data_IF_921241669659
#
_entry.id   IF_921241669659
#
_cell.length_a   1.000
_cell.length_b   1.000
_cell.length_c   1.000
_cell.angle_alpha   90.00
_cell.angle_beta   90.00
_cell.angle_gamma   90.00
#
_symmetry.space_group_name_H-M   'P 1'
#
loop_
_entity.id
_entity.type
_entity.pdbx_description
1 polymer ?
#
# COMPACT_ATOMS: atom_id res chain seq x y z
N UNK A 1 -19.52 -17.00 -21.06
CA UNK A 1 -20.25 -16.61 -19.78
C UNK A 1 -19.52 -16.22 -18.75
N UNK A 2 -18.27 -15.62 -18.65
CA UNK A 2 -17.49 -15.67 -17.59
C UNK A 2 -16.60 -17.09 -16.97
N UNK A 3 -16.63 -18.33 -17.69
CA UNK A 3 -16.30 -19.51 -16.92
C UNK A 3 -14.92 -19.65 -17.79
N UNK A 4 -14.38 -19.14 -18.65
CA UNK A 4 -13.04 -19.45 -19.26
C UNK A 4 -12.28 -17.93 -19.76
N UNK A 5 -11.44 -18.15 -20.23
CA UNK A 5 -10.79 -16.94 -20.75
C UNK A 5 -11.08 -17.57 -22.02
N UNK A 6 -11.39 -16.77 -23.38
CA UNK A 6 -11.20 -16.62 -24.96
C UNK A 6 -9.47 -16.79 -25.64
N UNK A 7 -8.87 -16.30 -25.02
CA UNK A 7 -7.29 -16.35 -25.02
C UNK A 7 -6.80 -15.64 -23.55
N UNK A 8 -5.51 -16.12 -23.47
CA UNK A 8 -4.75 -15.19 -22.31
C UNK A 8 -3.38 -15.18 -22.77
N UNK A 9 -2.63 -14.00 -22.10
CA UNK A 9 -1.38 -13.94 -22.52
C UNK A 9 -0.70 -13.71 -20.65
N UNK A 10 0.02 -14.74 -19.90
CA UNK A 10 0.56 -14.46 -18.85
C UNK A 10 1.66 -13.27 -18.87
N UNK A 11 1.96 -11.92 -18.41
CA UNK A 11 2.43 -10.98 -18.30
C UNK A 11 3.72 -11.45 -17.15
N UNK A 12 3.47 -11.83 -16.13
CA UNK A 12 4.90 -12.13 -14.94
C UNK A 12 3.87 -13.66 -14.27
N UNK A 13 4.94 -14.13 -14.38
CA UNK A 13 4.80 -15.38 -13.69
C UNK A 13 5.74 -15.39 -12.37
N UNK A 14 5.16 -15.33 -11.01
CA UNK A 14 5.80 -15.18 -9.94
C UNK A 14 6.43 -16.84 -9.46
N UNK A 15 7.28 -17.35 -8.97
CA UNK A 15 7.71 -18.44 -8.51
C UNK A 15 6.91 -18.77 -7.49
N UNK A 16 6.55 -19.89 -7.28
CA UNK A 16 5.38 -20.76 -6.50
C UNK A 16 5.77 -20.66 -5.00
N UNK A 17 4.85 -20.02 -3.91
CA UNK A 17 5.46 -20.07 -1.95
C UNK A 17 6.25 -18.23 -2.41
N UNK A 18 6.30 -18.02 -3.02
CA UNK A 18 6.66 -16.29 -3.04
C UNK A 18 5.97 -15.09 -2.10
N UNK A 19 4.23 -15.78 -1.77
CA UNK A 19 3.45 -14.89 -1.14
C UNK A 19 2.39 -14.76 -2.03
N UNK A 20 1.91 -13.10 -2.23
CA UNK A 20 0.26 -13.16 -2.87
C UNK A 20 0.97 -11.71 -3.40
N UNK A 21 0.43 -11.18 -4.74
CA UNK A 21 0.26 -10.01 -5.36
C UNK A 21 -0.30 -9.47 -4.97
N UNK A 22 0.21 -7.82 -4.21
CA UNK A 22 -0.85 -6.62 -3.91
C UNK A 22 -0.99 -6.12 -5.20
N UNK A 23 -1.43 -4.88 -4.45
CA UNK A 23 -1.70 -3.74 -5.94
C UNK A 23 -0.73 -3.19 -7.01
N UNK A 24 -0.68 -3.24 -8.23
CA UNK A 24 0.11 -2.84 -9.07
C UNK A 24 -0.46 -1.46 -9.67
N UNK A 25 0.81 -0.58 -9.70
CA UNK A 25 0.75 0.65 -10.55
C UNK A 25 1.57 1.00 -11.77
N UNK A 26 1.38 2.15 -12.64
CA UNK A 26 2.41 2.21 -13.80
C UNK A 26 3.11 3.60 -12.63
N UNK A 27 4.41 3.14 -13.10
CA UNK A 27 5.85 3.98 -12.74
C UNK A 27 5.61 5.00 -13.93
N UNK A 28 6.13 6.30 -13.49
CA UNK A 28 6.55 7.63 -14.37
C UNK A 28 7.76 7.22 -15.16
N UNK A 29 8.39 5.99 -15.20
CA UNK A 29 9.29 5.75 -16.34
C UNK A 29 8.91 4.22 -17.09
N UNK A 30 7.43 4.13 -17.13
CA UNK A 30 6.55 3.57 -17.73
C UNK A 30 6.81 1.83 -17.19
N UNK A 31 7.09 1.60 -15.97
CA UNK A 31 7.32 0.35 -15.66
C UNK A 31 6.28 0.09 -14.84
N UNK A 32 5.63 -1.00 -14.68
CA UNK A 32 5.15 -1.71 -13.66
C UNK A 32 5.75 -1.71 -12.19
N UNK A 33 4.90 -1.41 -10.83
CA UNK A 33 5.42 -1.82 -9.50
C UNK A 33 4.15 -2.43 -9.13
N UNK A 34 4.64 -3.34 -8.25
CA UNK A 34 3.74 -3.99 -7.76
C UNK A 34 4.04 -5.24 -6.66
N UNK A 35 3.36 -5.01 -5.36
CA UNK A 35 3.64 -5.51 -4.01
C UNK A 35 3.48 -6.52 -4.20
N UNK A 36 4.68 -7.83 -3.38
CA UNK A 36 4.53 -9.20 -3.19
C UNK A 36 4.26 -9.11 -1.62
N UNK A 37 3.09 -9.91 -1.34
CA UNK A 37 3.29 -9.98 0.22
C UNK A 37 4.54 -11.59 0.78
N UNK A 38 4.93 -11.07 2.21
CA UNK A 38 5.44 -12.52 2.64
C UNK A 38 4.85 -13.54 2.38
N UNK A 39 5.30 -14.86 2.57
CA UNK A 39 4.34 -16.14 2.49
C UNK A 39 3.75 -16.62 3.62
N UNK A 40 3.95 -15.76 5.07
CA UNK A 40 4.37 -16.36 6.07
C UNK A 40 3.80 -14.72 7.03
N UNK A 41 3.62 -15.15 8.24
CA UNK A 41 3.29 -13.81 9.49
C UNK A 41 4.85 -13.09 9.87
N UNK A 42 5.76 -13.87 10.16
CA UNK A 42 7.05 -13.55 10.82
C UNK A 42 8.01 -15.01 10.16
N UNK A 43 8.65 -14.43 8.99
CA UNK A 43 9.86 -15.80 8.47
C UNK A 43 10.72 -14.88 7.68
N UNK A 44 11.50 -15.67 7.30
CA UNK A 44 12.50 -14.94 5.98
C UNK A 44 12.05 -15.68 5.03
N UNK A 45 11.72 -14.96 3.86
CA UNK A 45 11.39 -15.71 2.50
C UNK A 45 12.54 -16.14 1.68
N UNK A 46 11.90 -17.63 0.95
CA UNK A 46 12.90 -17.87 0.53
C UNK A 46 13.38 -17.07 -0.90
N UNK A 47 12.36 -16.19 -1.60
CA UNK A 47 12.59 -15.52 -2.79
C UNK A 47 13.07 -13.82 -2.20
N UNK A 48 14.00 -13.68 -2.62
CA UNK A 48 13.94 -11.99 -2.76
C UNK A 48 12.76 -11.15 -3.45
N UNK A 49 11.65 -11.79 -4.02
CA UNK A 49 10.74 -10.88 -4.71
C UNK A 49 9.32 -10.81 -3.60
N UNK A 50 9.84 -12.03 -2.40
CA UNK A 50 9.09 -11.53 -1.73
C UNK A 50 8.70 -10.32 -0.45
N UNK A 51 8.25 -10.30 0.58
CA UNK A 51 8.10 -9.16 1.33
C UNK A 51 8.72 -8.08 0.49
N UNK A 52 8.32 -7.75 -0.42
CA UNK A 52 9.03 -6.72 -1.32
C UNK A 52 7.98 -6.42 -2.40
N UNK A 53 8.51 -4.72 -2.96
CA UNK A 53 7.92 -4.04 -3.83
C UNK A 53 8.84 -4.68 -5.14
N UNK A 54 8.49 -4.70 -6.23
CA UNK A 54 8.69 -4.99 -7.57
C UNK A 54 8.89 -4.37 -8.45
N UNK A 55 9.11 -4.40 -9.75
CA UNK A 55 9.04 -3.54 -10.86
C UNK A 55 9.69 -4.14 -11.97
N UNK A 56 8.73 -4.26 -13.00
CA UNK A 56 9.07 -5.38 -14.36
C UNK A 56 8.62 -4.21 -15.10
N UNK A 57 8.76 -4.90 -16.68
CA UNK A 57 8.32 -3.92 -17.52
C UNK A 57 7.30 -4.89 -18.56
N UNK A 58 5.82 -3.72 -19.01
CA UNK A 58 4.57 -3.75 -19.08
C UNK A 58 4.35 -5.31 -19.85
N UNK A 59 5.44 -6.01 -20.56
CA UNK A 59 5.15 -7.03 -21.11
C UNK A 59 5.98 -7.88 -20.65
N UNK A 60 6.31 -7.70 -18.82
CA UNK A 60 7.04 -9.17 -18.18
C UNK A 60 8.22 -9.10 -17.84
N UNK A 61 9.11 -8.41 -18.64
CA UNK A 61 10.65 -8.68 -18.88
C UNK A 61 11.11 -7.92 -17.39
N UNK A 62 12.38 -8.26 -17.25
CA UNK A 62 13.55 -7.41 -16.60
C UNK A 62 12.79 -7.23 -15.08
N UNK A 63 12.39 -8.38 -14.49
CA UNK A 63 11.69 -8.40 -12.65
C UNK A 63 13.02 -8.28 -12.33
N UNK A 64 12.67 -6.98 -11.34
CA UNK A 64 13.60 -6.80 -10.16
C UNK A 64 12.86 -5.90 -8.84
N UNK A 65 13.72 -6.31 -7.71
CA UNK A 65 13.05 -6.39 -6.72
C UNK A 65 13.36 -4.30 -6.71
N UNK A 66 12.18 -4.06 -6.12
CA UNK A 66 12.40 -2.21 -6.20
C UNK A 66 12.72 -1.92 -4.89
N UNK A 67 11.58 -2.65 -3.93
CA UNK A 67 12.36 -2.74 -2.09
C UNK A 67 12.17 -3.50 -1.71
N UNK A 68 12.61 -4.02 -0.55
CA UNK A 68 12.31 -5.46 0.30
C UNK A 68 12.24 -5.37 1.78
N UNK A 69 11.89 -6.27 2.66
CA UNK A 69 11.48 -6.47 4.07
C UNK A 69 10.45 -6.05 4.39
N UNK A 70 9.05 -5.97 3.42
CA UNK A 70 7.72 -5.21 3.58
C UNK A 70 7.35 -6.26 3.46
N UNK A 71 6.23 -6.83 4.71
CA UNK A 71 5.88 -7.88 5.35
C UNK A 71 4.89 -8.10 4.04
N UNK A 72 3.63 -6.74 3.68
CA UNK A 72 2.11 -6.95 3.25
C UNK A 72 1.95 -5.62 2.34
N UNK A 73 3.72 -5.26 1.20
CA UNK A 73 2.71 -3.60 0.52
C UNK A 73 1.14 -4.72 -0.27
N UNK A 74 0.40 -3.69 -0.12
CA UNK A 74 -1.04 -3.83 0.02
C UNK A 74 -1.51 -2.96 -1.73
N UNK A 75 -1.26 -1.29 -1.06
CA UNK A 75 -1.56 -0.24 -1.82
C UNK A 75 -0.55 0.26 -2.26
N UNK A 76 -0.74 0.55 -3.47
CA UNK A 76 0.30 1.53 -3.74
C UNK A 76 -0.23 2.87 -4.98
N UNK A 77 0.14 3.93 -4.81
CA UNK A 77 -0.18 5.26 -5.33
C UNK A 77 1.46 6.32 -5.44
N UNK A 78 1.50 6.90 -6.67
CA UNK A 78 2.63 7.55 -7.01
C UNK A 78 2.25 8.75 -6.23
N UNK A 79 2.24 9.98 -5.80
CA UNK A 79 2.05 11.27 -5.83
C UNK A 79 2.52 11.77 -7.23
N UNK A 80 1.16 12.41 -7.07
CA UNK A 80 1.13 12.99 -8.69
C UNK A 80 2.74 14.28 -9.56
N UNK A 81 2.79 13.20 -10.11
CA UNK A 81 4.02 14.51 -10.93
C UNK A 81 5.77 13.99 -10.36
N UNK A 82 5.44 13.22 -9.43
CA UNK A 82 6.98 12.69 -8.65
C UNK A 82 7.26 11.41 -9.13
N UNK A 83 7.97 10.67 -8.29
CA UNK A 83 8.49 9.43 -8.30
C UNK A 83 7.91 9.11 -6.90
N UNK A 84 7.65 9.97 -6.52
CA UNK A 84 7.71 9.21 -4.65
C UNK A 84 6.23 8.47 -4.97
N UNK A 85 6.53 7.26 -4.60
CA UNK A 85 5.62 5.50 -4.08
C UNK A 85 5.32 5.75 -2.96
N UNK A 86 3.90 6.14 -2.49
CA UNK A 86 3.48 5.36 -1.22
C UNK A 86 3.36 4.51 -1.24
N UNK A 87 2.88 3.33 -0.45
CA UNK A 87 2.75 2.09 0.08
C UNK A 87 2.27 2.02 1.36
N UNK A 88 1.15 1.10 1.38
CA UNK A 88 0.38 0.76 2.82
C UNK A 88 1.05 -0.91 3.09
N UNK A 89 1.02 -1.16 4.11
CA UNK A 89 1.64 -2.06 4.80
C UNK A 89 1.45 -2.66 5.66
N UNK A 90 0.48 -4.21 5.70
CA UNK A 90 0.27 -4.73 6.80
C UNK A 90 1.63 -5.47 7.39
N UNK A 91 1.44 -5.47 8.93
CA UNK A 91 2.41 -5.54 9.71
C UNK A 91 2.10 -7.08 10.50
N UNK A 92 3.34 -7.64 11.51
CA UNK A 92 2.82 -8.77 11.33
C UNK A 92 1.50 -9.05 12.74
N UNK A 93 0.89 -10.61 13.06
CA UNK A 93 0.29 -10.61 13.55
C UNK A 93 -0.04 -11.40 15.25
N UNK A 94 1.21 -11.58 15.04
CA UNK A 94 1.47 -12.72 16.47
C UNK A 94 2.33 -11.98 17.68
N UNK A 95 1.93 -10.72 17.69
CA UNK A 95 2.59 -9.52 18.68
C UNK A 95 1.53 -9.28 19.14
N UNK A 96 0.36 -9.69 19.32
CA UNK A 96 -0.99 -9.32 20.20
C UNK A 96 -1.45 -8.28 19.93
N UNK A 97 -2.92 -7.99 20.22
CA UNK A 97 -3.39 -6.85 19.52
C UNK A 97 -3.72 -5.66 19.53
N UNK A 98 -2.71 -5.21 20.28
CA UNK A 98 -2.36 -3.62 20.73
C UNK A 98 -0.94 -3.08 19.25
N UNK A 99 -0.18 -4.26 19.01
CA UNK A 99 0.94 -4.23 18.29
C UNK A 99 1.13 -5.22 17.11
N UNK A 100 2.55 -4.62 15.79
CA UNK A 100 2.23 -3.24 15.76
C UNK A 100 1.27 -2.80 14.77
N UNK A 101 0.94 -1.43 14.87
CA UNK A 101 0.42 -0.87 13.85
C UNK A 101 0.78 -1.06 11.78
N UNK A 102 -0.06 -1.33 11.72
CA UNK A 102 -0.30 -0.91 9.66
C UNK A 102 0.75 0.34 9.42
N UNK A 103 1.56 0.07 8.29
CA UNK A 103 1.96 1.62 7.90
C UNK A 103 1.61 2.66 6.50
N UNK A 104 1.63 3.19 6.60
CA UNK A 104 1.51 4.15 5.04
C UNK A 104 2.92 5.01 4.77
N UNK A 105 3.68 4.58 4.26
CA UNK A 105 5.31 5.29 3.62
C UNK A 105 5.46 5.49 2.42
N UNK A 106 6.08 6.41 2.24
CA UNK A 106 7.09 6.58 0.73
C UNK A 106 8.18 5.50 0.42
N UNK A 107 7.89 4.41 -0.28
CA UNK A 107 9.14 3.71 -0.58
C UNK A 107 10.01 3.65 -1.70
N UNK A 108 11.09 3.51 -1.49
CA UNK A 108 12.21 4.25 -2.37
C UNK A 108 12.91 3.08 -3.39
N UNK A 109 13.70 3.13 -4.48
CA UNK A 109 13.96 1.78 -4.86
C UNK A 109 15.42 1.98 -3.86
N UNK A 110 15.54 0.58 -3.67
CA UNK A 110 16.69 0.10 -2.93
C UNK A 110 16.29 0.02 -1.36
N UNK A 111 15.86 0.57 -0.74
CA UNK A 111 15.56 0.65 0.51
C UNK A 111 14.86 -1.14 1.27
N UNK A 112 15.08 -1.12 2.30
CA UNK A 112 14.93 -2.12 3.41
C UNK A 112 13.97 -1.76 4.63
N UNK A 113 13.01 -2.36 4.85
CA UNK A 113 12.12 -2.27 5.46
C UNK A 113 12.21 -3.03 6.43
N UNK A 114 13.03 -4.45 7.40
CA UNK A 114 13.43 -4.38 8.12
C UNK A 114 12.79 -5.85 8.74
N UNK A 115 11.51 -6.33 7.89
CA UNK A 115 10.81 -7.73 8.39
C UNK A 115 11.78 -8.98 8.10
N UNK A 116 11.19 -9.68 8.89
CA UNK A 116 10.33 -9.76 9.93
C UNK A 116 10.95 -9.22 11.41
N UNK A 117 12.09 -9.11 11.31
CA UNK A 117 12.81 -8.25 12.67
C UNK A 117 12.10 -6.49 13.20
N UNK A 118 12.23 -5.73 12.25
CA UNK A 118 11.88 -4.70 12.73
C UNK A 118 10.55 -4.32 12.31
N UNK A 119 9.46 -3.87 13.12
CA UNK A 119 8.10 -3.60 12.96
C UNK A 119 7.92 -2.03 13.60
N UNK A 120 8.83 -1.46 14.18
CA UNK A 120 9.30 -0.04 14.56
C UNK A 120 8.99 0.02 16.01
N UNK A 121 9.80 -0.88 16.58
CA UNK A 121 9.68 -0.70 18.23
C UNK A 121 10.90 -0.47 18.83
N UNK A 122 12.14 0.60 17.66
CA UNK A 122 13.42 0.66 17.60
C UNK A 122 14.34 -0.25 18.34
N UNK A 123 14.97 0.20 19.23
CA UNK A 123 16.39 -0.54 18.89
C UNK A 123 16.80 -1.46 17.91
N UNK A 124 17.99 -2.29 18.46
CA UNK A 124 18.91 -2.49 17.41
C UNK A 124 18.09 -3.38 16.16
N UNK A 125 17.50 -4.40 15.81
CA UNK A 125 16.58 -4.51 14.96
C UNK A 125 16.24 -3.76 13.91
N UNK A 126 15.46 -2.13 14.76
CA UNK A 126 15.13 -1.30 13.38
C UNK A 126 16.08 -0.18 13.05
N UNK A 127 17.56 -1.28 13.19
CA UNK A 127 18.61 0.22 12.58
C UNK A 127 18.80 0.54 11.43
N UNK A 128 18.45 2.34 11.32
CA UNK A 128 18.91 2.30 9.51
C UNK A 128 17.46 1.90 9.33
N UNK A 129 16.40 1.25 9.68
CA UNK A 129 15.38 1.18 9.00
C UNK A 129 14.48 2.05 8.70
N UNK A 130 13.78 2.57 7.41
CA UNK A 130 13.27 3.65 7.28
C UNK A 130 12.17 3.73 8.09
N UNK A 131 11.61 4.94 8.51
CA UNK A 131 10.54 5.53 9.20
C UNK A 131 9.27 5.42 8.27
N UNK A 132 8.20 5.13 8.76
CA UNK A 132 6.92 5.08 8.54
C UNK A 132 6.52 6.92 8.02
N UNK A 133 6.03 7.01 6.63
CA UNK A 133 5.20 8.73 6.37
C UNK A 133 3.93 8.50 8.00
N UNK A 134 3.33 7.60 8.21
CA UNK A 134 2.27 7.20 9.21
C UNK A 134 2.40 6.10 9.41
N UNK A 135 2.36 5.80 11.15
CA UNK A 135 1.73 4.67 11.55
C UNK A 135 0.18 4.85 11.66
N UNK A 136 -0.93 4.24 11.22
CA UNK A 136 -2.09 3.65 11.32
C UNK A 136 -2.38 2.47 12.48
N UNK A 137 -3.73 2.00 12.44
CA UNK A 137 -4.12 1.12 13.63
C UNK A 137 -3.56 -0.39 13.21
N UNK A 138 -3.31 -1.01 14.61
CA UNK A 138 -2.91 -1.81 14.66
C UNK A 138 -3.99 -3.34 13.87
N UNK A 139 -3.39 -4.33 13.54
CA UNK A 139 -4.07 -5.01 12.84
C UNK A 139 -5.22 -4.62 11.69
N UNK A 140 -5.61 -3.41 11.49
CA UNK A 140 -6.47 -2.80 10.70
C UNK A 140 -6.45 -3.65 9.00
N UNK A 141 -5.69 -3.84 8.67
CA UNK A 141 -5.87 -4.61 7.52
C UNK A 141 -5.66 -3.71 5.67
N UNK A 142 -4.91 -2.52 6.46
CA UNK A 142 -4.87 -1.39 5.19
C UNK A 142 -4.65 -2.19 3.89
N UNK A 143 -5.57 -1.57 2.85
CA UNK A 143 -5.55 -1.90 1.40
C UNK A 143 -5.36 -1.02 0.94
N UNK A 144 -6.15 -0.37 -0.42
CA UNK A 144 -5.87 0.24 -1.43
C UNK A 144 -5.52 1.93 -0.91
N UNK A 145 -4.56 2.84 -1.54
CA UNK A 145 -4.16 3.88 -1.04
C UNK A 145 -4.33 4.79 -2.26
N UNK A 146 -5.18 5.93 -1.97
CA UNK A 146 -5.76 7.50 -3.55
C UNK A 146 -4.60 8.45 -3.01
N UNK A 147 -3.95 9.39 -3.31
CA UNK A 147 -3.11 10.31 -3.47
C UNK A 147 -4.31 11.60 -3.99
N UNK A 148 -4.96 12.83 -3.06
CA UNK A 148 -5.17 13.68 -3.55
C UNK A 148 -4.69 14.98 -3.06
N UNK A 149 -5.06 16.04 -4.43
CA UNK A 149 -3.69 16.93 -3.96
C UNK A 149 -4.93 18.07 -4.38
N UNK A 150 -6.08 18.20 -3.62
CA UNK A 150 -6.65 19.65 -4.24
C UNK A 150 -8.65 18.80 -4.26
N UNK A 151 -7.83 17.64 -4.59
CA UNK A 151 -9.81 17.33 -5.45
C UNK A 151 -10.62 17.69 -4.86
N UNK A 152 -10.56 16.81 -3.47
CA UNK A 152 -11.44 16.89 -2.65
C UNK A 152 -11.49 18.39 -1.46
N UNK A 153 -11.29 18.96 -2.08
CA UNK A 153 -11.39 20.54 -1.79
C UNK A 153 -10.27 21.07 -0.77
N UNK A 154 -9.97 22.26 -0.81
CA UNK A 154 -8.53 22.70 0.10
C UNK A 154 -8.56 22.38 1.79
N UNK A 155 -9.86 21.99 2.50
CA UNK A 155 -9.63 21.42 3.69
C UNK A 155 -8.81 19.86 3.87
N UNK A 156 -8.94 19.25 3.11
CA UNK A 156 -8.23 17.94 2.87
C UNK A 156 -7.05 17.76 2.00
N UNK A 157 -6.63 19.03 0.95
CA UNK A 157 -5.42 19.53 0.98
C UNK A 157 -4.71 18.37 0.40
N UNK A 158 -3.95 18.20 0.63
CA UNK A 158 -2.57 17.27 -0.09
C UNK A 158 -2.65 15.96 0.97
N UNK A 159 -3.28 14.66 0.55
CA UNK A 159 -3.25 13.82 1.44
C UNK A 159 -3.16 12.25 0.52
N UNK A 160 -2.84 11.07 1.58
CA UNK A 160 -3.12 9.76 0.88
C UNK A 160 -4.39 9.89 1.69
N UNK A 161 -5.74 8.97 0.99
CA UNK A 161 -6.62 8.22 1.42
C UNK A 161 -6.59 6.65 1.52
N UNK A 162 -6.53 5.98 2.27
CA UNK A 162 -6.40 4.81 2.92
C UNK A 162 -7.53 3.87 3.33
N UNK A 163 -7.79 2.71 2.88
CA UNK A 163 -8.74 2.04 3.68
C UNK A 163 -8.32 1.14 4.82
N UNK A 164 -8.99 0.74 5.56
CA UNK A 164 -8.66 0.02 6.43
C UNK A 164 -9.63 -1.28 6.71
N UNK A 165 -9.37 -1.98 6.06
CA UNK A 165 -10.43 -3.05 6.20
C UNK A 165 -10.85 -3.69 7.61
N UNK A 166 -10.06 -3.99 8.69
CA UNK A 166 -10.61 -4.77 9.45
C UNK A 166 -11.59 -3.60 10.94
N UNK A 167 -11.53 -2.33 10.36
CA UNK A 167 -11.97 -1.28 11.16
C UNK A 167 -12.88 -0.47 11.04
N UNK A 168 -13.00 -1.10 9.45
CA UNK A 168 -14.42 -0.16 8.82
C UNK A 168 -14.24 1.80 8.47
N UNK A 169 -12.89 1.81 8.75
CA UNK A 169 -12.50 3.13 8.14
C UNK A 169 -11.80 3.34 7.19
N UNK A 170 -12.43 4.73 6.83
CA UNK A 170 -11.60 5.61 5.53
C UNK A 170 -10.66 6.19 6.24
N UNK A 171 -8.85 6.18 6.57
CA UNK A 171 -8.41 7.44 6.80
C UNK A 171 -7.91 8.43 5.68
N UNK A 172 -7.72 9.53 6.63
CA UNK A 172 -7.21 10.70 5.68
C UNK A 172 -5.97 10.46 6.48
N UNK A 173 -4.78 10.83 5.68
CA UNK A 173 -2.98 11.07 6.03
C UNK A 173 -2.57 12.34 5.31
N UNK A 174 -3.11 13.54 5.85
CA UNK A 174 -2.20 14.75 5.48
C UNK A 174 -0.85 14.89 5.73
N UNK A 175 -0.54 14.87 4.45
CA UNK A 175 1.25 14.82 4.17
C UNK A 175 1.76 16.09 4.01
N UNK A 176 3.05 16.01 4.59
CA UNK A 176 3.59 17.10 4.71
C UNK A 176 5.35 16.60 4.32
N UNK A 177 5.72 17.27 3.47
CA UNK A 177 6.87 17.30 2.53
C UNK A 177 8.36 17.98 3.56
N UNK A 178 9.47 17.64 4.25
CA UNK A 178 10.41 18.50 3.87
C UNK A 178 11.43 17.77 3.41
N UNK A 179 12.08 18.45 2.32
CA UNK A 179 13.12 17.72 1.33
C UNK A 179 12.50 16.77 0.58
N UNK A 180 12.90 15.34 1.33
CA UNK A 180 12.92 14.06 0.32
C UNK A 180 12.32 13.70 1.49
N UNK A 181 11.93 13.52 2.77
CA UNK A 181 11.46 13.18 3.64
C UNK A 181 9.78 13.43 3.55
N UNK A 182 8.80 12.63 4.32
CA UNK A 182 7.03 12.59 4.28
C UNK A 182 7.27 12.35 5.88
N UNK A 183 6.35 13.31 6.57
CA UNK A 183 5.29 12.85 7.80
C UNK A 183 3.77 13.06 7.35
N UNK A 184 3.15 12.23 7.92
CA UNK A 184 1.45 12.05 8.07
C UNK A 184 0.82 12.22 9.28
N UNK A 185 -0.11 13.35 9.23
CA UNK A 185 -1.38 13.57 10.09
C UNK A 185 -2.08 12.65 9.90
N UNK A 186 -2.74 11.38 10.71
CA UNK A 186 -3.87 10.60 10.52
C UNK A 186 -5.03 10.67 10.93
N UNK A 187 -6.17 10.95 10.50
CA UNK A 187 -7.33 11.33 11.30
C UNK A 187 -8.32 10.47 10.24
N UNK A 188 -9.45 10.27 10.91
CA UNK A 188 -10.88 9.78 9.99
C UNK A 188 -11.30 10.43 9.55
N UNK A 189 -11.49 9.79 8.03
CA UNK A 189 -12.33 10.45 6.84
C UNK A 189 -13.47 10.06 6.56
N UNK A 190 -13.88 8.64 6.73
CA UNK A 190 -15.16 7.76 7.09
C UNK A 190 -15.20 7.13 7.93
N UNK A 191 -15.97 6.58 8.20
CA UNK A 191 -16.55 5.40 9.55
C UNK A 191 -17.43 4.91 9.26
N UNK A 192 -17.92 3.69 9.78
CA UNK A 192 -18.81 3.00 9.72
C UNK A 192 -19.16 2.21 8.59
N UNK A 193 -18.17 1.58 7.91
CA UNK A 193 -18.09 1.45 6.64
C UNK A 193 -17.95 -0.49 7.51
N UNK A 194 -18.19 -1.49 6.51
CA UNK A 194 -18.08 -2.93 7.17
C UNK A 194 -16.55 -3.10 6.57
N UNK A 195 -16.36 -3.14 5.45
CA UNK A 195 -14.60 -4.00 5.09
C UNK A 195 -14.04 -2.81 3.99
N UNK A 196 -14.26 -1.46 3.72
CA UNK A 196 -13.36 -0.98 2.69
C UNK A 196 -12.68 -1.49 1.98
N UNK A 197 -12.90 -1.31 0.89
CA UNK A 197 -11.31 -1.73 -0.58
C UNK A 197 -12.65 -1.84 -1.77
N UNK A 198 -11.73 -1.19 -2.91
CA UNK A 198 -10.12 -0.67 -3.21
C UNK A 198 -10.63 0.73 -2.29
N UNK A 199 -9.68 1.59 -2.39
CA UNK A 199 -9.59 3.24 -2.89
C UNK A 199 -8.90 3.47 -4.26
N UNK A 200 -9.69 4.61 -5.02
CA UNK A 200 -8.72 4.92 -6.20
C UNK A 200 -9.67 6.19 -6.41
N UNK A 201 -8.43 7.13 -7.08
CA UNK A 201 -8.82 8.10 -7.87
C UNK A 201 -9.15 8.20 -8.83
N UNK A 202 -10.50 8.66 -8.87
CA UNK A 202 -10.94 8.83 -10.30
C UNK A 202 -10.35 10.41 -11.31
N UNK A 203 -10.41 9.81 -12.51
CA UNK A 203 -10.39 10.96 -13.21
C UNK A 203 -11.49 12.74 -13.33
N UNK A 204 -12.37 12.08 -12.27
CA UNK A 204 -13.29 13.44 -12.69
C UNK A 204 -12.72 14.04 -11.00
N UNK A 205 -11.74 13.73 -10.35
CA UNK A 205 -11.45 14.10 -8.87
C UNK A 205 -12.25 13.49 -7.25
N UNK A 206 -13.05 12.38 -8.07
CA UNK A 206 -13.99 11.58 -6.95
C UNK A 206 -12.92 10.42 -6.61
N UNK A 207 -12.76 10.74 -4.88
CA UNK A 207 -12.34 8.84 -4.21
C UNK A 207 -13.29 7.76 -4.68
N UNK A 208 -13.06 6.93 -4.93
CA UNK A 208 -14.21 5.71 -4.58
C UNK A 208 -13.72 4.64 -4.16
N UNK A 209 -14.73 4.34 -3.15
CA UNK A 209 -13.57 3.52 -2.19
C UNK A 209 -15.00 2.05 -1.95
N UNK A 210 -14.90 1.17 -2.45
CA UNK A 210 -15.89 -0.06 -2.50
C UNK A 210 -15.63 -0.68 -0.93
N UNK A 211 -16.98 -1.11 -0.43
CA UNK A 211 -16.87 -1.97 0.48
C UNK A 211 -17.21 -3.92 0.40
N UNK A 212 -16.47 -4.50 0.62
CA UNK A 212 -16.40 -5.65 -0.04
C UNK A 212 -17.79 -6.67 0.73
N UNK A 213 -18.30 -6.65 1.89
CA UNK A 213 -19.17 -7.15 2.70
C UNK A 213 -20.58 -6.71 2.10
N UNK A 214 -20.67 -5.29 1.55
CA UNK A 214 -22.16 -4.70 1.19
C UNK A 214 -22.21 -5.01 -0.42
N UNK A 215 -20.82 -5.29 -0.91
CA UNK A 215 -20.97 -4.96 -2.56
C UNK A 215 -21.11 -4.02 -2.87
N UNK A 216 -21.33 -2.65 -2.69
CA UNK A 216 -21.27 -1.23 -2.70
C UNK A 216 -20.26 -0.62 -2.97
N UNK A 217 -19.92 0.59 -3.95
CA UNK A 217 -19.07 1.51 -4.21
C UNK A 217 -19.26 3.02 -3.65
N UNK A 218 -19.19 3.65 -2.61
CA UNK A 218 -19.39 4.76 -2.53
C UNK A 218 -18.07 5.65 -3.34
N UNK A 219 -18.48 7.00 -3.98
CA UNK A 219 -17.97 7.97 -4.57
C UNK A 219 -18.49 9.34 -4.09
N UNK A 220 -16.71 9.78 -3.72
CA UNK A 220 -17.03 10.69 -2.57
C UNK A 220 -16.02 12.16 -2.99
N UNK A 221 -16.71 12.87 -3.65
CA UNK A 221 -16.57 14.04 -4.58
C UNK A 221 -16.58 15.60 -3.29
N UNK A 222 -15.73 16.31 -3.82
CA UNK A 222 -16.61 18.03 -3.35
C UNK A 222 -17.72 18.35 -4.03
N UNK A 223 -18.48 19.08 -3.10
CA UNK A 223 -19.77 19.12 -3.34
C UNK A 223 -20.19 20.42 -4.38
#
# INVERSE_FOLDING_TARGET
>A
DGTKFAQHKTIVDLPVGMGKPGGIVLAPDGRMVMGVSAPCDSCTPASKYSAAVVSFMPDGSDLQVFASGIRAPVGLAYYPQTDDLLVTMNQRDDLGAQTPGDWLAVVRRGQQWGFPDCYGQGGSACTDVPQPTAALDAHAAVSGVAIVTGQLGTSIGNSAIVAEWATGKVLRVELAKDGNAYTGTVQPFLTGMKNPVPVLLSSRGAVLVGDWTTGVVFSIAKA
#
